data_IF_854720878823
#
_entry.id   IF_854720878823
#
_cell.length_a   1.000
_cell.length_b   1.000
_cell.length_c   1.000
_cell.angle_alpha   90.00
_cell.angle_beta   90.00
_cell.angle_gamma   90.00
#
_symmetry.space_group_name_H-M   'P 1'
#
loop_
_entity.id
_entity.type
_entity.pdbx_description
1 polymer ?
#
# COMPACT_ATOMS: atom_id res chain seq x y z
N UNK A 1 -8.86 8.80 19.84
CA UNK A 1 -9.53 7.83 18.31
C UNK A 1 -9.53 6.90 19.10
N UNK A 2 -11.09 6.20 18.72
CA UNK A 2 -11.14 4.88 19.48
C UNK A 2 -10.63 3.73 18.55
N UNK A 3 -10.33 2.43 18.78
CA UNK A 3 -10.37 1.32 18.30
C UNK A 3 -11.86 0.90 17.83
N UNK A 4 -12.01 0.87 16.66
CA UNK A 4 -13.28 0.27 15.55
C UNK A 4 -12.84 -1.07 15.77
N UNK A 5 -13.73 -1.83 16.75
CA UNK A 5 -13.19 -3.36 16.89
C UNK A 5 -14.38 -3.91 15.89
N UNK A 6 -14.13 -4.43 14.89
CA UNK A 6 -14.08 -5.33 14.15
C UNK A 6 -14.64 -6.66 14.81
N UNK A 7 -15.53 -7.46 14.34
CA UNK A 7 -15.78 -8.67 14.94
C UNK A 7 -14.81 -9.86 14.41
N UNK A 8 -14.52 -10.86 15.30
CA UNK A 8 -13.64 -12.26 14.54
C UNK A 8 -14.22 -12.39 13.41
N UNK A 9 -15.37 -12.66 12.93
CA UNK A 9 -15.97 -13.36 11.88
C UNK A 9 -15.74 -12.42 11.14
N UNK A 10 -16.03 -11.25 11.02
CA UNK A 10 -15.45 -9.92 9.89
C UNK A 10 -13.92 -9.85 9.66
N UNK A 11 -13.27 -10.08 10.37
CA UNK A 11 -11.93 -10.17 9.95
C UNK A 11 -11.03 -11.32 9.29
N UNK A 12 -12.20 -12.93 9.88
CA UNK A 12 -11.84 -13.99 9.09
C UNK A 12 -12.11 -13.75 7.77
N UNK A 13 -13.48 -13.08 7.80
CA UNK A 13 -14.01 -13.10 6.04
C UNK A 13 -12.93 -12.00 5.23
N UNK A 14 -12.59 -11.34 5.94
CA UNK A 14 -11.97 -10.02 4.85
C UNK A 14 -10.49 -10.77 4.61
N UNK A 15 -9.67 -11.60 5.46
CA UNK A 15 -8.54 -12.81 4.70
C UNK A 15 -8.99 -13.63 4.33
N UNK A 16 -10.29 -14.34 4.61
CA UNK A 16 -10.50 -15.17 3.20
C UNK A 16 -10.86 -14.52 1.59
N UNK A 17 -11.17 -13.45 1.75
CA UNK A 17 -11.53 -13.03 0.38
C UNK A 17 -9.61 -12.41 0.08
N UNK A 18 -8.77 -12.26 0.80
CA UNK A 18 -7.15 -12.14 0.48
C UNK A 18 -6.57 -13.48 0.48
N UNK A 19 -6.77 -14.72 0.72
CA UNK A 19 -6.38 -15.86 0.62
C UNK A 19 -6.93 -16.58 0.08
N UNK A 20 -8.18 -17.15 -0.10
CA UNK A 20 -9.31 -18.24 -0.73
C UNK A 20 -9.66 -17.28 -2.11
N UNK A 21 -10.39 -16.33 -2.44
CA UNK A 21 -10.23 -15.81 -3.04
C UNK A 21 -9.84 -15.14 -4.29
N UNK A 22 -8.27 -14.76 -3.56
CA UNK A 22 -6.88 -14.28 -4.45
C UNK A 22 -7.32 -12.62 -4.24
N UNK A 23 -7.83 -11.77 -3.93
CA UNK A 23 -8.52 -10.42 -4.28
C UNK A 23 -6.89 -9.75 -3.34
N UNK A 24 -6.47 -8.60 -3.97
CA UNK A 24 -5.51 -7.74 -3.39
C UNK A 24 -6.43 -6.99 -2.12
N UNK A 25 -5.24 -7.16 -1.82
CA UNK A 25 -5.27 -6.18 -0.12
C UNK A 25 -5.89 -4.62 -0.37
N UNK A 26 -5.81 -4.27 -1.22
CA UNK A 26 -5.82 -3.03 -1.66
C UNK A 26 -7.14 -2.84 -2.03
N UNK A 27 -7.98 -3.76 -2.76
CA UNK A 27 -9.46 -3.60 -3.26
C UNK A 27 -9.99 -4.36 -2.03
N UNK A 28 -9.32 -5.26 -1.26
CA UNK A 28 -10.56 -5.52 -0.18
C UNK A 28 -10.44 -4.15 0.95
N UNK A 29 -9.44 -3.54 1.25
CA UNK A 29 -9.29 -2.19 1.81
C UNK A 29 -10.39 -1.20 1.34
N UNK A 30 -10.77 -1.46 0.28
CA UNK A 30 -11.69 -0.13 -0.69
C UNK A 30 -12.90 -0.42 -0.38
N UNK A 31 -13.20 -1.82 -0.43
CA UNK A 31 -14.73 -2.12 -0.80
C UNK A 31 -14.84 -2.75 0.82
N UNK A 32 -14.08 -2.82 1.74
CA UNK A 32 -14.90 -2.87 3.51
C UNK A 32 -14.77 -1.91 4.08
N UNK A 33 -13.71 -0.51 3.55
CA UNK A 33 -13.26 0.35 3.86
C UNK A 33 -12.85 0.48 5.23
N UNK A 34 -12.11 -0.59 5.41
CA UNK A 34 -11.11 -0.89 6.40
C UNK A 34 -9.53 -0.62 5.84
N UNK A 35 -8.88 -0.08 6.62
CA UNK A 35 -7.18 -0.14 6.17
C UNK A 35 -6.58 -1.24 5.68
N UNK A 36 -5.89 -1.16 4.79
CA UNK A 36 -4.86 -2.26 4.43
C UNK A 36 -4.19 -2.64 5.38
N UNK A 37 -3.21 -1.54 6.44
CA UNK A 37 -2.79 -1.96 7.65
C UNK A 37 -3.56 -2.96 8.64
N UNK A 38 -5.05 -2.72 8.97
CA UNK A 38 -5.76 -3.83 10.07
C UNK A 38 -5.84 -4.72 9.12
N UNK A 39 -5.85 -4.89 7.82
CA UNK A 39 -5.45 -6.18 6.49
C UNK A 39 -4.49 -6.90 6.75
N UNK A 40 -3.72 -6.42 7.11
CA UNK A 40 -2.33 -6.92 7.28
C UNK A 40 -1.75 -7.51 8.75
N UNK A 41 -2.35 -6.66 9.66
CA UNK A 41 -2.58 -7.33 11.06
C UNK A 41 -3.55 -8.44 11.09
N UNK A 42 -4.38 -8.79 10.84
CA UNK A 42 -5.16 -9.70 10.51
C UNK A 42 -4.48 -11.36 10.43
N UNK A 43 -4.50 -11.10 8.75
CA UNK A 43 -3.72 -11.99 7.76
C UNK A 43 -2.20 -12.62 9.23
N UNK A 44 -1.55 -11.60 9.21
CA UNK A 44 -0.27 -12.04 10.55
C UNK A 44 -0.60 -12.67 11.95
N UNK A 45 -2.19 -12.34 12.43
CA UNK A 45 -2.46 -13.39 13.13
C UNK A 45 -3.16 -14.87 13.22
N UNK A 46 -3.86 -14.89 11.66
CA UNK A 46 -4.38 -16.31 11.48
C UNK A 46 -3.68 -17.05 11.31
N UNK A 47 -2.21 -16.80 11.17
CA UNK A 47 -0.77 -17.55 10.13
C UNK A 47 0.33 -17.36 11.19
N UNK A 48 0.41 -17.87 12.55
CA UNK A 48 1.36 -17.47 13.66
C UNK A 48 3.11 -18.10 12.99
N UNK A 49 2.67 -19.05 12.34
CA UNK A 49 3.61 -19.89 11.67
C UNK A 49 4.91 -19.11 10.87
N UNK A 50 4.48 -18.60 10.01
CA UNK A 50 5.75 -17.66 8.69
C UNK A 50 6.13 -16.18 9.16
N UNK A 51 6.18 -15.97 10.70
CA UNK A 51 6.27 -15.03 11.23
C UNK A 51 7.41 -14.09 10.50
N UNK A 52 8.87 -15.02 10.14
CA UNK A 52 10.05 -14.42 9.74
C UNK A 52 10.18 -14.03 8.62
N UNK A 53 9.30 -14.59 7.35
CA UNK A 53 9.26 -14.04 6.16
C UNK A 53 8.34 -12.99 5.68
N UNK A 54 6.75 -12.78 6.30
CA UNK A 54 6.65 -11.39 6.29
C UNK A 54 7.18 -10.50 6.94
N UNK A 55 7.69 -10.34 8.03
CA UNK A 55 8.47 -8.75 8.40
C UNK A 55 9.29 -8.44 7.51
N UNK A 56 10.19 -9.57 6.28
CA UNK A 56 11.05 -9.04 6.06
C UNK A 56 10.34 -8.42 4.08
N UNK A 57 9.37 -9.27 3.91
CA UNK A 57 8.51 -8.72 3.02
C UNK A 57 7.71 -7.48 3.14
N UNK A 58 7.43 -7.32 4.19
CA UNK A 58 6.90 -5.94 4.49
C UNK A 58 7.92 -4.80 4.60
N UNK A 59 9.08 -5.34 5.26
CA UNK A 59 10.05 -4.08 4.70
C UNK A 59 10.67 -3.88 3.28
N UNK A 60 10.59 -4.99 3.22
CA UNK A 60 11.26 -4.83 1.13
C UNK A 60 10.04 -4.10 0.74
N UNK A 61 8.85 -3.76 0.77
CA UNK A 61 7.65 -3.43 0.23
C UNK A 61 7.62 -1.73 1.15
N UNK A 62 8.01 -1.86 2.46
CA UNK A 62 8.10 -0.43 2.32
C UNK A 62 9.29 0.58 1.75
N UNK A 63 10.52 -0.32 1.75
CA UNK A 63 11.51 0.65 0.92
C UNK A 63 11.16 0.99 -0.41
N UNK A 64 10.55 0.06 -1.22
CA UNK A 64 9.99 -0.07 -2.37
C UNK A 64 9.21 1.31 -2.55
N UNK A 65 8.13 1.65 -1.80
CA UNK A 65 7.35 2.52 -1.70
C UNK A 65 8.49 3.90 -1.43
N UNK A 66 9.18 4.18 -0.59
CA UNK A 66 10.15 5.02 -0.79
C UNK A 66 10.84 5.29 -1.66
N UNK A 67 11.70 4.27 -2.71
CA UNK A 67 11.99 4.55 -3.85
C UNK A 67 11.46 5.29 -4.86
N UNK A 68 9.93 4.50 -5.17
CA UNK A 68 9.18 5.00 -6.09
C UNK A 68 8.43 6.24 -5.70
N UNK A 69 8.45 6.28 -4.57
CA UNK A 69 8.08 8.00 -4.16
C UNK A 69 8.96 9.22 -4.50
N UNK A 70 10.09 8.85 -4.48
CA UNK A 70 11.59 9.82 -4.71
C UNK A 70 11.79 9.77 -6.37
N UNK A 71 11.65 8.60 -6.95
CA UNK A 71 11.55 8.76 -8.65
C UNK A 71 10.89 9.10 -9.12
N UNK A 72 9.07 9.24 -8.64
CA UNK A 72 7.79 9.86 -8.97
C UNK A 72 8.50 11.78 -8.75
N UNK A 73 8.70 11.97 -7.74
CA UNK A 73 9.12 13.54 -7.43
C UNK A 73 10.40 13.78 -8.37
N UNK A 74 11.00 12.90 -8.65
CA UNK A 74 12.55 13.50 -9.62
C UNK A 74 12.05 13.72 -11.05
N UNK A 75 11.19 12.62 -11.13
CA UNK A 75 10.57 12.70 -12.40
C UNK A 75 9.59 13.97 -12.86
N UNK A 76 8.74 14.20 -11.90
CA UNK A 76 7.63 15.59 -11.92
C UNK A 76 8.97 16.52 -11.90
N UNK A 77 10.19 16.83 -10.78
CA UNK A 77 10.68 18.16 -10.91
C UNK A 77 11.55 17.91 -12.45
N UNK A 78 11.61 16.86 -13.27
CA UNK A 78 12.48 16.93 -14.52
C UNK A 78 11.32 17.49 -15.59
N UNK A 79 10.18 17.03 -15.64
CA UNK A 79 8.91 17.56 -16.59
C UNK A 79 8.90 19.00 -16.17
N UNK A 80 8.74 19.62 -14.78
CA UNK A 80 8.39 20.72 -14.55
C UNK A 80 9.83 21.76 -14.87
N UNK A 81 10.92 21.57 -14.67
CA UNK A 81 12.34 22.05 -15.46
C UNK A 81 11.71 22.07 -17.06
N UNK A 82 11.63 20.87 -17.95
CA UNK A 82 11.46 20.72 -19.34
C UNK A 82 10.87 21.61 -20.11
N UNK A 83 9.37 22.15 -19.19
CA UNK A 83 8.03 22.80 -19.45
C UNK A 83 8.65 23.74 -19.16
N UNK A 84 9.08 24.56 -18.58
CA UNK A 84 9.69 25.84 -18.13
C UNK A 84 10.67 26.59 -19.24
N UNK A 85 11.57 25.58 -19.25
CA UNK A 85 12.57 25.58 -20.61
C UNK A 85 11.70 25.41 -21.88
N UNK A 86 10.87 24.87 -22.12
CA UNK A 86 10.11 25.23 -23.55
C UNK A 86 9.10 26.62 -23.77
N UNK A 87 8.58 27.14 -22.37
CA UNK A 87 7.95 27.99 -22.63
C UNK A 87 8.75 29.39 -22.51
N UNK A 88 9.82 29.31 -21.99
CA UNK A 88 11.16 30.69 -22.00
C UNK A 88 11.16 30.49 -23.21
N UNK A 89 11.93 29.77 -24.26
CA UNK A 89 12.58 29.11 -25.35
C UNK A 89 11.41 29.90 -26.56
N UNK A 90 9.88 29.55 -26.40
CA UNK A 90 9.00 29.91 -26.74
C UNK A 90 8.58 31.66 -27.16
N UNK A 91 9.23 32.11 -26.14
CA UNK A 91 8.59 33.24 -26.33
C UNK A 91 9.91 34.76 -26.29
N UNK A 92 11.07 34.58 -26.88
CA UNK A 92 11.87 34.93 -27.25
C UNK A 92 11.80 34.88 -29.02
#
# INVERSE_FOLDING_TARGET
>A
MGTQRFTPEFKEEAVRQITEHGYSVVDVSELLGVSAHSLYKWLRSIKPDNSGYQAQDLLDARTEILRLKALLKRTEEERDILKKAAVDTEND
#
